data_IF_225063896230
#
_entry.id   IF_225063896230
#
_cell.length_a   1.000
_cell.length_b   1.000
_cell.length_c   1.000
_cell.angle_alpha   90.00
_cell.angle_beta   90.00
_cell.angle_gamma   90.00
#
_symmetry.space_group_name_H-M   'P 1'
#
loop_
_entity.id
_entity.type
_entity.pdbx_description
1 polymer ?
#
# COMPACT_ATOMS: atom_id res chain seq x y z
N UNK A 1 0.37 -4.29 -13.17
CA UNK A 1 0.87 -3.83 -11.89
C UNK A 1 2.22 -2.73 -11.88
N UNK A 2 2.75 -2.88 -12.38
CA UNK A 2 4.09 -2.15 -12.59
C UNK A 2 3.66 -0.48 -13.15
N UNK A 3 2.72 -0.68 -14.07
CA UNK A 3 2.11 0.50 -14.51
C UNK A 3 1.35 1.16 -13.42
N UNK A 4 0.32 0.67 -12.66
CA UNK A 4 -0.09 1.17 -11.19
C UNK A 4 0.97 1.98 -10.32
N UNK A 5 1.76 1.22 -10.17
CA UNK A 5 3.16 1.51 -9.35
C UNK A 5 3.86 2.96 -9.64
N UNK A 6 3.98 2.90 -10.88
CA UNK A 6 4.31 4.23 -12.04
C UNK A 6 3.40 5.13 -11.64
N UNK A 7 2.71 5.22 -11.76
CA UNK A 7 1.18 6.10 -11.55
C UNK A 7 1.40 6.93 -10.38
N UNK A 8 1.26 6.02 -9.04
CA UNK A 8 1.24 6.01 -7.77
C UNK A 8 3.02 6.61 -7.16
N UNK A 9 3.86 6.21 -7.79
CA UNK A 9 5.28 7.16 -8.14
C UNK A 9 5.21 8.88 -8.17
N UNK A 10 4.80 8.80 -9.25
CA UNK A 10 4.26 9.70 -10.00
C UNK A 10 3.46 10.59 -9.15
N UNK A 11 2.82 10.36 -8.58
CA UNK A 11 1.78 11.05 -7.70
C UNK A 11 0.61 11.51 -8.68
N UNK A 12 0.40 10.76 -10.07
CA UNK A 12 -0.68 10.90 -10.55
C UNK A 12 -2.26 10.06 -10.28
N UNK A 13 -2.63 10.74 -9.28
CA UNK A 13 -4.18 9.68 -8.68
C UNK A 13 -5.07 9.10 -9.92
N UNK A 14 -5.12 10.12 -10.19
CA UNK A 14 -6.32 10.01 -11.08
C UNK A 14 -5.53 9.07 -12.41
N UNK A 15 -4.44 8.71 -13.05
CA UNK A 15 -3.65 7.89 -13.77
C UNK A 15 -3.84 6.64 -13.12
N UNK A 16 -3.17 6.59 -11.31
CA UNK A 16 -3.50 5.37 -10.85
C UNK A 16 -4.69 4.73 -10.85
N UNK A 17 -5.70 5.64 -10.69
CA UNK A 17 -7.22 5.24 -10.85
C UNK A 17 -7.47 4.56 -11.61
N UNK A 18 -7.17 4.85 -12.32
CA UNK A 18 -7.70 4.29 -14.18
C UNK A 18 -7.11 2.89 -14.04
N UNK A 19 -6.32 2.33 -13.16
CA UNK A 19 -6.00 1.46 -13.17
C UNK A 19 -6.63 0.01 -12.12
N UNK A 20 -7.87 0.60 -11.52
CA UNK A 20 -8.71 0.11 -10.55
C UNK A 20 -10.44 -0.17 -11.89
N UNK A 21 -11.05 -0.85 -11.19
CA UNK A 21 -12.36 -0.61 -11.79
C UNK A 21 -13.07 0.36 -11.12
N UNK A 22 -14.16 0.94 -11.95
CA UNK A 22 -15.00 1.90 -11.29
C UNK A 22 -16.25 1.54 -9.17
N UNK A 23 -15.81 0.14 -9.25
CA UNK A 23 -16.36 -0.24 -7.92
C UNK A 23 -15.43 -0.89 -7.16
N UNK A 24 -13.93 -0.73 -7.72
CA UNK A 24 -12.60 -1.53 -6.67
C UNK A 24 -12.87 -0.78 -5.19
N UNK A 25 -12.91 -2.00 -4.57
CA UNK A 25 -12.69 -2.30 -3.23
C UNK A 25 -11.26 -2.16 -2.53
N UNK A 26 -10.87 -1.51 -1.71
CA UNK A 26 -9.97 -1.19 -0.69
C UNK A 26 -10.08 -1.77 0.49
N UNK A 27 -9.82 -2.55 1.09
CA UNK A 27 -9.75 -2.56 2.96
C UNK A 27 -8.38 -2.56 3.52
N UNK A 28 -8.27 -1.68 4.06
CA UNK A 28 -7.20 -1.31 5.07
C UNK A 28 -7.98 -1.86 6.76
N UNK A 29 -7.53 -3.54 6.67
CA UNK A 29 -7.80 -4.07 8.28
C UNK A 29 -7.22 -3.75 9.53
N UNK A 30 -5.56 -3.41 9.44
CA UNK A 30 -5.06 -3.08 10.51
C UNK A 30 -5.89 -1.86 11.34
N UNK A 31 -6.32 -0.76 10.65
CA UNK A 31 -7.63 0.61 10.90
C UNK A 31 -9.30 -0.22 11.19
N UNK A 32 -9.24 -1.35 10.57
CA UNK A 32 -11.01 -1.61 10.05
C UNK A 32 -11.52 -0.21 9.07
N UNK A 33 -10.78 0.41 8.10
CA UNK A 33 -11.73 1.25 7.48
C UNK A 33 -11.31 0.68 6.34
N UNK A 34 -12.06 1.03 5.18
CA UNK A 34 -12.39 0.67 3.43
C UNK A 34 -12.64 2.14 2.65
N UNK A 35 -12.10 1.87 1.53
CA UNK A 35 -12.17 2.59 0.36
C UNK A 35 -12.84 2.45 -0.62
N UNK A 36 -14.33 3.10 -1.54
CA UNK A 36 -15.08 2.30 -1.81
C UNK A 36 -14.93 3.11 -3.14
N UNK A 37 -15.07 2.19 -4.13
CA UNK A 37 -15.07 2.65 -5.67
C UNK A 37 -13.33 3.89 -6.11
N UNK A 38 -13.22 3.90 -7.30
CA UNK A 38 -11.78 4.44 -7.87
C UNK A 38 -11.92 5.78 -7.43
N UNK A 39 -12.87 6.42 -7.07
CA UNK A 39 -13.30 8.02 -7.47
C UNK A 39 -12.85 8.31 -6.12
N UNK A 40 -13.24 7.32 -4.85
CA UNK A 40 -13.12 8.11 -3.86
C UNK A 40 -11.60 7.47 -3.13
N UNK A 41 -10.87 6.40 -4.14
CA UNK A 41 -9.49 5.84 -4.05
C UNK A 41 -8.82 7.81 -4.38
N UNK A 42 -9.12 7.79 -5.46
CA UNK A 42 -8.21 9.22 -6.01
C UNK A 42 -8.07 10.15 -4.53
N UNK A 43 -9.52 10.63 -4.24
CA UNK A 43 -10.02 11.22 -2.95
C UNK A 43 -9.07 11.17 -1.78
N UNK A 44 -8.81 10.12 -1.71
CA UNK A 44 -7.93 9.64 -0.43
C UNK A 44 -6.31 9.80 -0.61
N UNK A 45 -5.90 9.50 -1.84
CA UNK A 45 -4.57 9.82 -2.05
C UNK A 45 -4.32 10.88 -2.15
N UNK A 46 -4.75 12.40 -2.86
CA UNK A 46 -5.11 13.41 -2.85
C UNK A 46 -5.14 14.17 -1.65
N UNK A 47 -5.90 13.89 -0.37
CA UNK A 47 -6.29 14.41 0.35
C UNK A 47 -5.85 13.67 1.96
N UNK A 48 -4.38 12.21 1.81
CA UNK A 48 -3.63 11.85 3.10
C UNK A 48 -3.27 13.46 3.41
N UNK A 49 -3.29 13.06 4.68
CA UNK A 49 -2.32 14.09 5.31
C UNK A 49 -0.63 13.75 5.03
N UNK A 50 -0.35 15.17 4.90
CA UNK A 50 1.17 15.20 4.59
C UNK A 50 1.45 16.77 4.81
N UNK A 51 2.86 17.01 5.37
CA UNK A 51 3.84 18.22 5.51
C UNK A 51 4.02 19.05 4.08
N UNK A 52 4.73 17.61 3.46
CA UNK A 52 5.16 17.77 2.35
C UNK A 52 5.13 17.88 0.93
N UNK A 53 3.59 17.44 0.78
CA UNK A 53 2.66 17.12 -0.33
C UNK A 53 3.11 16.31 -1.26
N UNK A 54 4.20 15.66 -1.27
CA UNK A 54 4.76 14.21 -2.33
C UNK A 54 4.94 13.14 -1.26
N UNK A 55 4.47 12.33 -2.18
CA UNK A 55 4.79 10.86 -1.71
C UNK A 55 5.50 10.26 -2.44
N UNK A 56 6.50 9.63 -2.09
CA UNK A 56 7.40 8.67 -2.51
C UNK A 56 7.22 6.87 -2.40
N UNK A 57 6.88 6.01 -3.28
CA UNK A 57 6.44 4.48 -3.37
C UNK A 57 7.78 3.76 -3.53
N UNK A 58 8.63 3.35 -2.27
CA UNK A 58 9.55 2.19 -2.50
C UNK A 58 8.85 0.76 -2.79
N UNK A 59 9.17 0.24 -4.17
CA UNK A 59 8.52 -0.64 -4.34
C UNK A 59 9.50 -2.12 -3.94
N UNK A 60 9.35 -2.84 -3.00
CA UNK A 60 10.47 -3.70 -2.70
C UNK A 60 10.03 -4.93 -3.18
N UNK A 61 9.07 -5.61 -3.57
CA UNK A 61 8.82 -6.84 -3.95
C UNK A 61 7.25 -6.70 -4.80
N UNK A 62 7.21 -7.29 -5.91
CA UNK A 62 6.14 -7.43 -6.59
C UNK A 62 5.97 -8.70 -6.95
N UNK A 63 5.46 -9.62 -6.93
CA UNK A 63 4.92 -11.43 -6.84
C UNK A 63 3.40 -11.44 -7.76
N UNK A 64 3.63 -12.16 -8.92
CA UNK A 64 1.97 -12.09 -9.63
C UNK A 64 1.96 -13.84 -9.47
N UNK A 65 0.73 -13.97 -9.59
CA UNK A 65 0.29 -15.55 -9.84
C UNK A 65 -1.57 -15.42 -10.24
N UNK A 66 -1.31 -15.90 -11.51
CA UNK A 66 -2.61 -15.43 -12.13
C UNK A 66 -3.58 -14.27 -11.65
N UNK A 67 -4.50 -14.14 -10.82
CA UNK A 67 -5.33 -13.01 -10.87
C UNK A 67 -4.83 -12.34 -9.62
N UNK A 68 -3.99 -13.16 -9.09
CA UNK A 68 -3.39 -12.37 -7.89
C UNK A 68 -2.18 -11.81 -7.79
N UNK A 69 -1.72 -10.53 -7.58
CA UNK A 69 -1.02 -9.77 -7.37
C UNK A 69 0.00 -9.61 -5.76
N UNK A 70 1.07 -9.73 -5.13
CA UNK A 70 1.17 -8.94 -3.83
C UNK A 70 2.03 -7.80 -4.09
N UNK A 71 2.13 -6.98 -3.36
CA UNK A 71 3.34 -6.11 -3.67
C UNK A 71 3.71 -5.46 -1.81
N UNK A 72 5.15 -5.50 -1.91
CA UNK A 72 5.55 -4.78 -0.53
C UNK A 72 6.16 -3.68 -1.06
N UNK A 73 5.56 -2.28 -0.55
CA UNK A 73 6.25 -0.91 -0.14
C UNK A 73 6.58 -0.11 0.54
N UNK A 74 7.23 0.56 0.23
CA UNK A 74 7.61 1.93 1.69
C UNK A 74 7.18 3.21 0.83
N UNK A 75 6.13 3.66 1.97
CA UNK A 75 5.72 5.00 1.34
C UNK A 75 6.24 6.36 2.66
N UNK A 76 6.66 6.64 1.78
CA UNK A 76 6.74 8.03 2.49
C UNK A 76 7.02 9.41 2.16
N UNK A 77 6.54 10.60 2.75
CA UNK A 77 6.29 12.38 2.30
C UNK A 77 7.63 12.42 2.46
N UNK A 78 9.06 11.86 3.19
CA UNK A 78 9.93 12.58 3.84
C UNK A 78 9.91 13.20 5.05
N UNK A 79 8.79 12.64 6.07
CA UNK A 79 8.42 13.12 7.16
C UNK A 79 8.37 11.85 7.96
N UNK A 80 7.07 11.33 7.28
CA UNK A 80 6.40 9.81 7.85
C UNK A 80 7.01 8.72 6.65
N UNK A 81 6.58 7.56 7.31
CA UNK A 81 6.83 6.51 6.56
C UNK A 81 6.03 5.40 7.16
N UNK A 82 5.97 4.61 5.86
CA UNK A 82 5.30 3.26 6.77
C UNK A 82 5.30 2.04 5.55
N UNK A 83 5.20 0.96 5.80
CA UNK A 83 5.40 -0.42 5.32
C UNK A 83 4.20 -0.79 5.18
N UNK A 84 3.62 -1.06 3.49
CA UNK A 84 2.27 -2.36 3.56
C UNK A 84 2.98 -2.73 2.76
N UNK A 85 1.51 -4.06 2.76
CA UNK A 85 1.81 -5.36 1.90
C UNK A 85 0.27 -5.06 1.40
N UNK A 86 0.09 -5.30 0.49
CA UNK A 86 -1.24 -5.13 -0.71
C UNK A 86 -1.61 -6.63 -1.36
N UNK A 87 -2.90 -7.54 -1.48
CA UNK A 87 -2.75 -7.96 -2.28
C UNK A 87 -3.88 -7.44 -2.93
N UNK A 88 -3.62 -7.72 -4.41
CA UNK A 88 -4.45 -6.83 -5.45
C UNK A 88 -5.01 -8.41 -5.81
N UNK A 89 -6.44 -7.99 -6.46
CA UNK A 89 -6.96 -8.91 -7.34
C UNK A 89 -7.19 -7.98 -8.63
N UNK A 90 -6.92 -8.55 -9.93
CA UNK A 90 -7.32 -8.01 -10.98
C UNK A 90 -7.93 -9.11 -12.07
N UNK A 91 -8.78 -8.35 -12.43
CA UNK A 91 -9.74 -9.03 -13.98
C UNK A 91 -9.62 -8.40 -15.26
N UNK A 92 -9.06 -9.34 -16.29
CA UNK A 92 -8.47 -8.13 -17.33
C UNK A 92 -7.07 -7.13 -16.70
N UNK A 93 -7.31 -6.40 -17.26
CA UNK A 93 -6.12 -5.12 -16.79
C UNK A 93 -6.37 -4.41 -16.03
N UNK A 94 -7.56 -4.95 -14.93
CA UNK A 94 -8.31 -3.93 -13.75
C UNK A 94 -8.10 -4.69 -12.85
N UNK A 95 -7.82 -3.71 -11.64
CA UNK A 95 -7.45 -4.22 -10.13
C UNK A 95 -9.03 -3.57 -9.40
N UNK A 96 -9.61 -4.66 -9.39
CA UNK A 96 -10.95 -4.91 -8.58
C UNK A 96 -11.13 -4.90 -7.12
N UNK A 97 -10.30 -5.63 -6.18
CA UNK A 97 -9.83 -5.28 -5.06
C UNK A 97 -8.66 -5.17 -5.09
N UNK A 98 -8.28 -4.48 -3.29
CA UNK A 98 -6.98 -4.68 -2.57
C UNK A 98 -7.27 -4.88 -1.27
N UNK A 99 -7.07 -5.53 -0.97
CA UNK A 99 -6.71 -5.81 1.00
C UNK A 99 -4.63 -5.20 0.88
N UNK A 100 -4.88 -4.17 1.86
CA UNK A 100 -3.49 -3.25 2.31
C UNK A 100 -3.28 -3.54 3.40
N UNK A 101 -2.48 -4.10 3.87
CA UNK A 101 -1.96 -4.46 5.47
C UNK A 101 -1.01 -3.18 5.71
N UNK A 102 -0.90 -2.07 6.87
CA UNK A 102 -0.26 -1.25 7.22
C UNK A 102 0.13 -1.61 8.45
N UNK A 103 0.44 -2.58 9.13
CA UNK A 103 1.33 -2.59 10.10
C UNK A 103 2.32 -1.61 11.04
N UNK A 104 2.36 -1.34 12.51
CA UNK A 104 2.81 -0.74 12.88
C UNK A 104 3.88 -1.28 13.28
N UNK A 105 5.01 -1.01 13.64
CA UNK A 105 6.62 -1.51 14.46
C UNK A 105 5.80 -1.68 15.70
N UNK A 106 6.36 -2.54 16.20
CA UNK A 106 6.05 -2.13 18.14
C UNK A 106 7.53 -3.01 18.73
N UNK A 107 7.51 -2.79 20.15
CA UNK A 107 8.59 -3.39 21.20
C UNK A 107 8.30 -4.81 21.26
N UNK A 108 9.20 -5.62 21.25
CA UNK A 108 8.86 -7.35 21.39
C UNK A 108 8.57 -7.05 22.77
N UNK A 109 7.74 -8.05 22.81
CA UNK A 109 8.10 -8.88 25.07
C UNK A 109 9.19 -9.89 24.92
N UNK A 110 9.90 -9.43 26.31
CA UNK A 110 10.98 -9.95 26.71
C UNK A 110 10.20 -11.54 25.98
N UNK A 111 11.27 -12.57 25.23
CA UNK A 111 10.63 -13.84 25.30
C UNK A 111 12.01 -14.14 24.40
N UNK A 112 12.72 -15.29 24.35
CA UNK A 112 13.44 -16.31 23.55
C UNK A 112 14.99 -15.33 23.41
N UNK A 113 15.04 -14.61 24.29
CA UNK A 113 16.49 -13.89 24.14
C UNK A 113 17.51 -14.72 23.59
N UNK A 114 17.70 -15.98 23.78
CA UNK A 114 19.02 -16.63 23.53
C UNK A 114 18.76 -16.95 22.27
N UNK A 115 18.08 -17.43 21.35
CA UNK A 115 17.33 -17.44 20.13
C UNK A 115 16.83 -16.40 19.11
N UNK A 116 16.55 -15.35 19.77
CA UNK A 116 15.88 -14.38 18.77
C UNK A 116 16.80 -12.86 18.69
N UNK A 117 17.56 -12.66 17.85
CA UNK A 117 18.39 -11.18 17.51
C UNK A 117 17.39 -9.99 17.46
N UNK A 118 17.59 -9.01 17.47
CA UNK A 118 16.96 -8.02 17.04
C UNK A 118 17.74 -7.64 15.86
N UNK A 119 16.91 -7.42 14.66
CA UNK A 119 17.29 -6.45 13.51
C UNK A 119 16.61 -5.29 13.49
N UNK A 120 16.79 -4.58 11.93
CA UNK A 120 16.06 -3.71 11.57
C UNK A 120 14.44 -3.61 11.87
N UNK A 121 14.08 -2.79 12.31
CA UNK A 121 12.30 -2.38 12.03
C UNK A 121 11.55 -1.52 10.84
N UNK A 122 10.41 -2.48 10.32
CA UNK A 122 9.59 -1.27 9.78
C UNK A 122 9.43 -0.31 10.37
N UNK A 123 9.22 1.30 9.24
CA UNK A 123 9.03 2.21 9.39
C UNK A 123 7.80 2.22 10.43
#
# INVERSE_FOLDING_TARGET
MVAFWAAMQANDWEAAANHLTAECVIDWPCSGEQIVGRADFAAVQARYPTTTGQWSFDLHRLVADGDTAVSEVTVTDGEQSARAVIFSEIQGEHIVRQVEYWPAPYDPPPRLADLMRPTERIP
#
